data_IF_559924905741
#
_entry.id   IF_559924905741
#
_cell.length_a   1.000
_cell.length_b   1.000
_cell.length_c   1.000
_cell.angle_alpha   90.00
_cell.angle_beta   90.00
_cell.angle_gamma   90.00
#
_symmetry.space_group_name_H-M   'P 1'
#
loop_
_entity.id
_entity.type
_entity.pdbx_description
1 polymer ?
#
# COMPACT_ATOMS: atom_id res chain seq x y z
N UNK A 1 -3.35 -6.93 -19.16
CA UNK A 1 -4.75 -6.85 -19.03
C UNK A 1 -5.47 -7.32 -17.79
N UNK A 2 -6.53 -6.39 -17.47
CA UNK A 2 -6.84 -6.40 -16.19
C UNK A 2 -6.92 -7.33 -15.43
N UNK A 3 -6.57 -7.53 -14.25
CA UNK A 3 -6.84 -8.79 -13.11
C UNK A 3 -8.21 -8.94 -12.58
N UNK A 4 -8.88 -9.55 -12.71
CA UNK A 4 -10.59 -9.93 -11.57
C UNK A 4 -10.43 -10.54 -10.97
N UNK A 5 -11.52 -10.38 -9.86
CA UNK A 5 -11.47 -10.73 -8.74
C UNK A 5 -12.73 -10.88 -8.10
N UNK A 6 -12.86 -12.04 -7.69
CA UNK A 6 -14.26 -12.20 -6.42
C UNK A 6 -14.16 -11.59 -5.34
N UNK A 7 -14.47 -10.91 -4.86
CA UNK A 7 -14.62 -10.16 -3.03
C UNK A 7 -15.78 -10.96 -2.55
N UNK A 8 -15.85 -10.46 -1.26
CA UNK A 8 -16.70 -11.39 -0.24
C UNK A 8 -17.71 -10.59 -0.27
N UNK A 9 -19.06 -10.60 -0.60
CA UNK A 9 -19.79 -9.94 -0.67
C UNK A 9 -19.79 -8.52 0.67
N UNK A 10 -19.65 -8.95 2.11
CA UNK A 10 -19.92 -8.45 3.11
C UNK A 10 -18.26 -7.01 3.29
N UNK A 11 -17.55 -7.59 2.40
CA UNK A 11 -16.12 -6.52 2.43
C UNK A 11 -16.77 -5.27 2.07
N UNK A 12 -16.26 -4.24 3.17
CA UNK A 12 -16.19 -3.21 2.98
C UNK A 12 -15.55 -2.69 1.22
N UNK A 13 -14.39 -3.50 1.32
CA UNK A 13 -14.39 -3.05 -0.32
C UNK A 13 -15.05 -3.31 -1.33
N UNK A 14 -15.63 -4.30 -1.61
CA UNK A 14 -16.67 -4.71 -2.00
C UNK A 14 -18.34 -3.65 -2.57
N UNK A 15 -18.60 -3.15 -1.40
CA UNK A 15 -19.03 -2.55 -1.16
C UNK A 15 -19.12 -0.65 -1.97
N UNK A 16 -17.51 -0.42 -1.86
CA UNK A 16 -17.14 0.01 -2.21
C UNK A 16 -16.70 0.74 -3.76
N UNK A 17 -16.44 -0.49 -4.50
CA UNK A 17 -16.27 -0.77 -6.24
C UNK A 17 -17.73 -0.33 -6.70
N UNK A 18 -17.30 0.94 -7.87
CA UNK A 18 -18.59 1.61 -8.56
C UNK A 18 -18.47 0.35 -10.22
N UNK A 19 -19.40 0.33 -10.60
CA UNK A 19 -19.20 0.03 -11.97
C UNK A 19 -18.41 0.85 -12.75
N UNK A 20 -18.27 2.03 -12.62
CA UNK A 20 -17.04 2.88 -13.42
C UNK A 20 -15.51 2.90 -12.53
N UNK A 21 -14.47 2.74 -13.46
CA UNK A 21 -13.06 3.09 -13.01
C UNK A 21 -13.04 4.11 -11.97
N UNK A 22 -12.86 3.47 -11.08
CA UNK A 22 -12.16 4.64 -9.44
C UNK A 22 -11.51 3.90 -8.70
N UNK A 23 -10.87 4.58 -7.80
CA UNK A 23 -9.43 4.61 -6.98
C UNK A 23 -10.35 3.99 -6.03
N UNK A 24 -9.50 2.81 -5.58
CA UNK A 24 -9.55 1.69 -4.38
C UNK A 24 -9.61 2.77 -3.17
N UNK A 25 -10.65 2.71 -2.16
CA UNK A 25 -10.61 3.22 -1.01
C UNK A 25 -9.51 3.01 0.25
N UNK A 26 -8.41 3.48 0.28
CA UNK A 26 -7.07 3.14 0.97
C UNK A 26 -7.37 4.40 2.35
N UNK A 27 -7.08 3.79 3.54
CA UNK A 27 -6.82 4.08 4.59
C UNK A 27 -5.44 4.62 5.12
N UNK A 28 -5.03 5.72 4.57
CA UNK A 28 -3.56 6.13 4.73
C UNK A 28 -3.53 6.68 6.29
N UNK A 29 -2.54 5.98 6.96
CA UNK A 29 -2.34 6.89 8.48
C UNK A 29 -1.66 8.69 8.40
N UNK A 30 -1.52 9.13 9.02
CA UNK A 30 -1.00 10.31 9.44
C UNK A 30 0.06 10.00 9.01
N UNK A 31 1.49 10.87 8.86
CA UNK A 31 2.72 10.72 8.73
C UNK A 31 3.18 10.10 7.23
N UNK A 32 2.69 9.98 6.23
CA UNK A 32 2.70 9.59 4.86
C UNK A 32 2.31 10.41 3.72
N UNK A 33 3.15 10.70 3.02
CA UNK A 33 3.34 11.05 1.41
C UNK A 33 2.95 10.50 0.30
N UNK A 34 1.93 10.02 0.32
CA UNK A 34 1.82 9.38 -1.13
C UNK A 34 2.18 10.47 -2.64
N UNK A 35 2.70 9.71 -3.50
CA UNK A 35 3.39 10.03 -4.44
C UNK A 35 2.71 9.43 -5.54
N UNK A 36 2.50 8.49 -5.89
CA UNK A 36 1.56 7.74 -6.60
C UNK A 36 0.60 7.03 -6.17
N UNK A 37 -0.58 7.20 -6.86
CA UNK A 37 -2.10 6.64 -6.52
C UNK A 37 -2.55 6.32 -7.80
N UNK A 38 -2.72 5.14 -8.31
CA UNK A 38 -3.45 4.41 -9.43
C UNK A 38 -3.45 3.26 -9.32
N UNK A 39 -3.55 2.83 -7.91
CA UNK A 39 -5.05 1.33 -7.75
C UNK A 39 -6.37 1.58 -8.20
N UNK A 40 -6.64 1.19 -9.27
CA UNK A 40 -8.14 1.66 -9.48
C UNK A 40 -8.66 0.09 -10.02
N UNK A 41 -9.82 0.12 -9.55
CA UNK A 41 -11.09 -1.01 -9.93
C UNK A 41 -12.18 -0.33 -10.53
N UNK A 42 -12.92 -1.65 -10.63
CA UNK A 42 -14.61 -1.51 -11.04
C UNK A 42 -15.21 -2.86 -10.87
N UNK A 43 -16.36 -2.63 -10.93
CA UNK A 43 -17.51 -3.91 -10.34
C UNK A 43 -17.61 -4.12 -11.36
N UNK A 44 -17.76 -5.49 -12.49
CA UNK A 44 -18.17 -5.96 -13.31
C UNK A 44 -19.55 -6.07 -13.28
N UNK A 45 -20.30 -6.51 -14.63
CA UNK A 45 -21.87 -6.95 -14.26
C UNK A 45 -22.29 -8.10 -13.63
N UNK A 46 -21.63 -9.40 -13.80
CA UNK A 46 -21.48 -10.06 -13.05
C UNK A 46 -21.18 -10.23 -11.59
N UNK A 47 -20.90 -9.31 -10.96
CA UNK A 47 -20.63 -8.93 -9.60
C UNK A 47 -18.73 -9.01 -9.50
N UNK A 48 -18.04 -9.71 -10.36
CA UNK A 48 -16.64 -9.57 -10.13
C UNK A 48 -15.49 -7.94 -10.16
N UNK A 49 -14.48 -7.99 -9.51
CA UNK A 49 -13.85 -7.00 -9.48
C UNK A 49 -12.54 -6.74 -10.16
N UNK A 50 -12.69 -5.95 -11.17
CA UNK A 50 -11.68 -5.90 -12.19
C UNK A 50 -10.89 -4.68 -11.61
N UNK A 51 -9.48 -4.74 -11.78
CA UNK A 51 -8.29 -4.27 -10.88
C UNK A 51 -6.96 -3.61 -12.28
N UNK A 52 -6.16 -2.95 -12.72
CA UNK A 52 -5.29 -2.19 -13.54
C UNK A 52 -4.40 -3.41 -12.99
N UNK A 53 -3.72 -3.87 -13.62
CA UNK A 53 -2.63 -4.83 -13.43
C UNK A 53 -1.02 -4.43 -13.81
N UNK A 54 -0.83 -2.88 -13.35
CA UNK A 54 0.43 -2.24 -13.33
C UNK A 54 1.57 -2.83 -12.58
N UNK A 55 2.53 -2.96 -12.64
CA UNK A 55 3.63 -2.53 -11.25
C UNK A 55 3.77 -1.65 -10.88
N UNK A 56 3.11 -0.02 -11.70
CA UNK A 56 3.09 1.41 -10.54
C UNK A 56 1.77 0.97 -10.44
N UNK A 57 1.20 0.90 -9.18
CA UNK A 57 0.26 0.70 -8.16
C UNK A 57 -0.18 1.99 -7.22
N UNK A 58 0.83 2.16 -6.23
CA UNK A 58 0.84 2.69 -5.50
C UNK A 58 1.96 3.03 -4.97
N UNK A 59 2.73 4.16 -5.04
CA UNK A 59 4.26 4.38 -3.85
C UNK A 59 3.62 5.86 -2.68
N UNK A 60 3.94 5.32 -1.79
CA UNK A 60 4.02 6.55 -0.96
C UNK A 60 5.81 6.35 -0.48
N UNK A 61 5.91 7.44 0.50
CA UNK A 61 7.24 7.80 1.62
C UNK A 61 6.44 7.64 3.01
N UNK A 62 6.90 8.09 3.90
CA UNK A 62 7.15 8.51 4.94
C UNK A 62 7.86 9.95 5.52
N UNK A 63 6.58 10.78 5.84
CA UNK A 63 7.19 12.26 5.52
C UNK A 63 7.82 12.34 6.78
N UNK A 64 9.17 13.01 7.12
CA UNK A 64 9.05 13.44 8.47
C UNK A 64 7.94 14.69 9.04
N UNK A 65 7.93 14.35 10.41
CA UNK A 65 6.59 15.69 10.71
C UNK A 65 7.46 16.84 10.60
N UNK A 66 7.03 17.93 10.35
CA UNK A 66 7.50 19.01 10.18
C UNK A 66 7.85 19.90 11.24
N UNK A 67 7.56 19.80 12.51
CA UNK A 67 7.94 19.85 13.72
C UNK A 67 9.34 19.42 14.41
N UNK A 68 9.47 18.29 13.80
CA UNK A 68 10.53 17.53 14.28
C UNK A 68 12.19 17.59 13.72
N UNK A 69 12.83 18.17 14.14
CA UNK A 69 14.52 18.63 13.44
C UNK A 69 14.89 17.43 13.83
N UNK A 70 16.13 17.49 12.49
CA UNK A 70 16.99 16.23 12.05
C UNK A 70 17.77 15.57 13.63
N UNK A 71 17.97 16.81 14.38
CA UNK A 71 18.59 15.75 15.35
C UNK A 71 18.05 15.57 16.45
N UNK A 72 16.26 15.87 16.83
CA UNK A 72 15.31 15.00 17.47
C UNK A 72 15.07 13.81 16.47
N UNK A 73 15.60 13.84 15.31
CA UNK A 73 14.56 12.67 14.71
C UNK A 73 16.06 11.60 14.81
N UNK A 74 17.45 12.12 14.87
CA UNK A 74 18.10 10.75 15.44
C UNK A 74 18.43 10.25 16.63
N UNK A 75 18.43 11.29 17.49
CA UNK A 75 17.73 10.99 19.15
C UNK A 75 16.84 10.29 19.53
N UNK A 76 15.60 10.32 18.62
CA UNK A 76 14.46 9.71 18.87
C UNK A 76 14.77 8.31 18.31
N UNK A 77 15.76 7.80 17.49
CA UNK A 77 16.16 6.68 16.97
C UNK A 77 15.37 5.95 16.35
N UNK A 78 14.18 6.47 16.17
CA UNK A 78 12.72 5.88 15.59
C UNK A 78 13.00 5.79 14.08
N UNK A 79 12.44 4.94 13.39
CA UNK A 79 11.86 4.79 11.82
C UNK A 79 10.81 5.81 11.51
N UNK A 80 10.54 6.69 12.48
CA UNK A 80 9.81 7.79 12.02
C UNK A 80 10.52 9.17 11.78
N UNK A 81 11.75 9.08 11.92
CA UNK A 81 12.76 9.84 11.40
C UNK A 81 13.19 9.84 9.91
N UNK A 82 13.10 8.63 9.40
CA UNK A 82 13.88 7.72 8.57
C UNK A 82 12.70 7.92 7.12
N UNK A 83 13.29 8.07 6.03
CA UNK A 83 12.55 7.93 4.64
C UNK A 83 12.64 6.50 4.56
N UNK A 84 10.93 5.95 4.47
CA UNK A 84 10.67 4.52 4.53
C UNK A 84 9.69 4.90 2.97
N UNK A 85 9.67 4.20 2.26
CA UNK A 85 9.39 3.81 0.95
C UNK A 85 8.44 2.55 1.18
N UNK A 86 7.23 2.63 0.91
CA UNK A 86 6.27 1.63 0.28
C UNK A 86 6.11 1.36 -0.92
N UNK A 87 6.54 0.25 -1.79
CA UNK A 87 5.98 0.65 -3.13
C UNK A 87 4.63 -0.78 -3.47
N UNK A 88 3.85 -0.71 -4.37
CA UNK A 88 2.72 -1.63 -4.38
C UNK A 88 2.28 -1.91 -6.17
N UNK A 89 2.36 -2.93 -6.18
CA UNK A 89 2.18 -3.21 -7.57
C UNK A 89 1.57 -4.51 -8.40
N UNK A 90 0.92 -5.02 -9.30
CA UNK A 90 0.66 -5.78 -9.76
C UNK A 90 1.82 -6.59 -10.62
N UNK A 91 2.78 -7.92 -10.40
CA UNK A 91 3.54 -8.55 -10.95
C UNK A 91 3.12 -9.52 -11.83
N UNK A 92 3.14 -9.84 -13.50
CA UNK A 92 2.64 -11.21 -14.47
C UNK A 92 3.11 -12.43 -13.50
N UNK A 93 2.84 -13.47 -13.39
CA UNK A 93 2.54 -14.68 -12.84
C UNK A 93 2.84 -14.96 -10.84
N UNK A 94 3.13 -13.65 -10.41
CA UNK A 94 3.22 -13.80 -8.91
C UNK A 94 2.02 -13.33 -8.19
N UNK A 95 1.34 -11.73 -8.92
CA UNK A 95 -0.14 -11.17 -8.20
C UNK A 95 0.55 -10.21 -8.13
N UNK A 96 -0.51 -9.42 -6.54
CA UNK A 96 -0.02 -8.19 -6.05
C UNK A 96 1.12 -8.49 -5.53
N UNK A 97 1.72 -7.04 -5.42
CA UNK A 97 3.12 -7.23 -4.53
C UNK A 97 3.27 -6.21 -3.69
N UNK A 98 3.55 -5.77 -2.18
CA UNK A 98 3.80 -4.93 -1.51
C UNK A 98 5.34 -4.84 -0.83
N UNK A 99 5.88 -3.83 -1.20
CA UNK A 99 6.98 -3.67 -0.81
C UNK A 99 7.68 -2.80 0.48
N UNK A 100 8.52 -2.95 1.26
CA UNK A 100 8.96 -1.55 1.77
C UNK A 100 10.38 -1.70 1.62
N UNK A 101 10.94 -0.43 1.59
CA UNK A 101 11.95 -0.15 0.93
C UNK A 101 12.96 1.02 2.06
N UNK A 102 13.73 0.69 2.97
CA UNK A 102 14.90 1.12 3.90
C UNK A 102 15.66 0.81 3.66
N UNK A 103 17.14 1.68 3.77
CA UNK A 103 16.60 3.14 4.08
C UNK A 103 16.81 3.92 2.55
N UNK A 104 16.62 3.12 0.84
CA UNK A 104 16.50 3.45 -0.02
C UNK A 104 15.74 2.70 -1.18
N UNK A 105 15.68 3.05 -2.46
CA UNK A 105 15.27 2.07 -3.27
C UNK A 105 15.44 0.92 -3.60
N UNK A 106 16.98 0.77 -3.71
CA UNK A 106 17.72 -0.54 -3.56
C UNK A 106 17.82 -1.36 -2.57
N UNK A 107 16.96 -1.33 -1.37
CA UNK A 107 16.71 -1.80 -0.53
C UNK A 107 16.16 -2.98 0.11
N UNK A 108 15.25 -3.70 -0.10
CA UNK A 108 13.91 -4.25 0.51
C UNK A 108 14.10 -4.61 1.70
N UNK A 109 13.41 -3.77 2.27
CA UNK A 109 13.49 -4.34 4.08
C UNK A 109 12.61 -5.80 4.71
N UNK A 110 11.39 -5.65 3.66
CA UNK A 110 10.12 -6.70 3.51
C UNK A 110 9.44 -6.62 2.06
N UNK A 111 8.65 -7.52 1.82
CA UNK A 111 7.83 -8.10 0.63
C UNK A 111 7.07 -9.00 0.88
N UNK A 112 5.74 -8.73 0.59
CA UNK A 112 4.48 -9.73 0.59
C UNK A 112 4.07 -9.57 -1.09
N UNK A 113 3.47 -10.79 -1.14
CA UNK A 113 2.83 -11.27 -2.30
C UNK A 113 1.89 -11.95 -2.37
N UNK A 114 0.81 -11.24 -3.14
CA UNK A 114 -0.87 -12.28 -2.78
C UNK A 114 -1.53 -12.19 -4.18
N UNK A 115 -2.65 -12.96 -4.26
CA UNK A 115 -3.41 -12.99 -5.55
C UNK A 115 -4.78 -12.76 -5.04
N UNK A 116 -5.11 -12.22 -3.78
CA UNK A 116 -5.84 -11.82 -3.08
C UNK A 116 -6.16 -10.63 -3.52
N UNK A 117 -7.02 -9.75 -4.06
CA UNK A 117 -7.63 -7.97 -3.99
C UNK A 117 -7.54 -7.73 -2.30
N UNK A 118 -7.84 -8.19 -1.50
CA UNK A 118 -8.39 -7.72 0.23
C UNK A 118 -7.40 -8.03 0.78
N UNK A 119 -6.62 -9.42 0.47
CA UNK A 119 -5.07 -9.13 1.78
C UNK A 119 -4.58 -8.66 1.23
N UNK A 120 -4.18 -8.10 -0.27
CA UNK A 120 -3.52 -6.54 -0.96
C UNK A 120 -3.39 -5.27 -0.32
N UNK A 121 -4.70 -5.25 -0.04
CA UNK A 121 -4.77 -3.79 0.27
C UNK A 121 -5.28 -3.70 1.87
N UNK A 122 -5.62 -4.98 2.79
CA UNK A 122 -5.84 -5.10 4.00
C UNK A 122 -3.85 -4.93 4.34
N UNK A 123 -3.24 -5.44 3.54
CA UNK A 123 -1.52 -6.13 4.04
C UNK A 123 -0.94 -4.26 3.86
N UNK A 124 -1.19 -3.59 2.64
CA UNK A 124 -0.72 -2.49 2.69
C UNK A 124 -1.09 -1.04 3.83
N UNK A 125 -2.24 -1.11 3.82
CA UNK A 125 -2.66 -0.63 5.02
C UNK A 125 -2.63 -1.07 6.24
N UNK A 126 -2.14 -2.27 6.54
CA UNK A 126 -1.66 -2.94 7.53
C UNK A 126 -0.24 -2.22 8.19
N UNK A 127 1.10 -2.77 7.24
CA UNK A 127 2.02 -2.23 7.25
C UNK A 127 2.34 -0.79 7.04
N UNK A 128 1.51 0.48 5.90
CA UNK A 128 1.46 1.80 6.77
C UNK A 128 1.18 1.92 8.41
N UNK A 129 0.59 1.22 8.54
CA UNK A 129 -0.21 2.04 10.09
C UNK A 129 1.11 1.17 10.99
N UNK A 130 1.28 0.19 11.14
CA UNK A 130 2.32 -0.56 11.90
C UNK A 130 3.82 0.45 11.80
N UNK A 131 4.15 1.13 10.92
CA UNK A 131 5.53 1.40 10.58
C UNK A 131 5.07 3.13 11.26
N UNK A 132 3.97 3.98 10.63
CA UNK A 132 3.56 5.53 11.15
C UNK A 132 3.46 5.28 12.97
N UNK A 133 2.63 3.94 13.71
CA UNK A 133 1.82 4.48 14.56
C UNK A 133 2.90 3.60 15.76
N UNK A 134 3.23 2.46 15.28
CA UNK A 134 4.14 1.39 16.37
C UNK A 134 5.92 1.87 16.31
N UNK A 135 6.25 2.49 14.64
CA UNK A 135 7.37 2.50 14.93
C UNK A 135 8.30 0.99 14.18
N UNK A 136 7.37 0.47 13.82
CA UNK A 136 8.26 -1.09 13.55
C UNK A 136 8.07 -1.13 12.08
N UNK A 137 8.98 -2.07 11.46
CA UNK A 137 9.04 -2.47 9.74
C UNK A 137 8.21 -3.97 10.01
N UNK A 138 7.39 -4.62 8.96
CA UNK A 138 6.79 -5.53 8.85
C UNK A 138 7.96 -6.42 8.66
N UNK A 139 8.06 -7.45 9.27
CA UNK A 139 8.86 -8.92 9.15
C UNK A 139 8.43 -9.91 8.22
N UNK A 140 9.16 -10.36 7.23
CA UNK A 140 8.98 -11.86 6.31
C UNK A 140 8.78 -12.37 6.97
#
# INVERSE_FOLDING_TARGET
MDAIFRLPPQSPLAAAVSEDWGLLPLRVPMGWNVIYNTLLARRLPDGRVEVNDSEDLYWARTARPPWLTEQEAVRKGGLQAREINIDAGWYQGYGFRVVVLDPDWDHEGASYTTSDLEEFVTTLEGWMRMISERGELPKL
#
